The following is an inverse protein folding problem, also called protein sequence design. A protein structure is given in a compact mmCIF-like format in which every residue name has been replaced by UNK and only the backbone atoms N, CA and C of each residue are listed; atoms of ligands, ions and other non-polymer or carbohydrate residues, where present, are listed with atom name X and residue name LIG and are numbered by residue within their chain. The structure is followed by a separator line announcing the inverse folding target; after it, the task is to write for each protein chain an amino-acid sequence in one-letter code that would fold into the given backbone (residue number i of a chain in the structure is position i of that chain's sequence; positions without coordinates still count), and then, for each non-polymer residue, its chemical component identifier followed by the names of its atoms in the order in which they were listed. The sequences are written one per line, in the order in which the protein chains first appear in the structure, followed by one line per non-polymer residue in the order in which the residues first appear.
data_IF_929981009636
#
_entry.id   IF_929981009636
#
_cell.length_a   1.000
_cell.length_b   1.000
_cell.length_c   1.000
_cell.angle_alpha   90.00
_cell.angle_beta   90.00
_cell.angle_gamma   90.00
#
_symmetry.space_group_name_H-M   'P 1'
#
loop_
_entity.id
_entity.type
_entity.pdbx_description
1 polymer ?
#
# COMPACT_ATOMS: atom_id res chain seq x y z
N UNK A 1 43.06 -3.74 1.11
CA UNK A 1 41.61 -4.13 0.50
C UNK A 1 41.28 -5.04 1.35
N UNK A 2 40.69 -4.97 1.59
CA UNK A 2 39.90 -6.25 2.76
C UNK A 2 38.27 -5.75 2.12
N UNK A 3 37.83 -7.60 1.41
CA UNK A 3 36.47 -7.57 0.73
C UNK A 3 36.03 -8.17 2.03
N UNK A 4 34.76 -7.69 2.30
CA UNK A 4 33.89 -8.00 3.44
C UNK A 4 32.78 -8.64 2.85
N UNK A 5 32.95 -10.13 3.06
CA UNK A 5 31.96 -11.25 2.82
C UNK A 5 30.59 -11.16 3.53
N UNK A 6 29.71 -11.17 3.17
CA UNK A 6 28.01 -10.65 3.62
C UNK A 6 28.03 -12.60 3.54
N UNK A 7 27.20 -12.79 5.08
CA UNK A 7 26.48 -13.93 5.14
C UNK A 7 25.39 -14.30 5.09
N UNK A 8 24.46 -14.55 4.12
CA UNK A 8 23.19 -14.91 4.28
C UNK A 8 22.89 -16.03 4.65
N UNK A 9 21.85 -15.94 5.33
CA UNK A 9 21.07 -17.41 5.49
C UNK A 9 20.50 -18.06 4.24
N UNK A 10 21.14 -19.19 3.84
CA UNK A 10 20.38 -19.69 2.95
C UNK A 10 19.79 -21.37 3.85
N UNK A 11 18.08 -21.19 3.56
CA UNK A 11 17.51 -22.27 4.26
C UNK A 11 17.64 -23.02 3.00
N UNK A 12 18.48 -24.55 3.42
CA UNK A 12 18.23 -25.79 2.70
C UNK A 12 16.89 -26.62 2.96
N UNK A 13 16.63 -26.61 1.86
CA UNK A 13 14.76 -27.81 1.58
C UNK A 13 14.98 -28.86 1.35
N UNK A 14 16.09 -29.62 1.50
CA UNK A 14 16.11 -30.70 0.69
C UNK A 14 16.41 -31.68 2.40
N UNK A 15 15.27 -32.16 2.60
CA UNK A 15 15.53 -33.43 2.86
C UNK A 15 14.15 -34.66 1.98
N UNK A 16 14.82 -36.01 2.09
CA UNK A 16 13.90 -36.40 1.12
C UNK A 16 12.73 -36.81 2.08
N UNK A 17 11.80 -35.76 1.84
CA UNK A 17 10.39 -36.55 2.07
C UNK A 17 9.39 -37.36 1.36
N UNK A 18 9.20 -38.52 1.50
CA UNK A 18 8.16 -39.53 1.00
C UNK A 18 7.80 -38.75 -0.09
N UNK A 19 7.53 -38.46 -1.29
CA UNK A 19 6.38 -37.53 -2.14
C UNK A 19 5.33 -38.57 -2.52
N UNK A 20 3.98 -38.62 -1.78
CA UNK A 20 2.90 -39.36 -2.12
C UNK A 20 2.92 -38.66 -3.72
N UNK A 21 3.01 -39.70 -4.54
CA UNK A 21 2.41 -39.86 -5.56
C UNK A 21 0.91 -39.66 -6.05
N UNK A 22 0.28 -38.15 -5.79
CA UNK A 22 -1.08 -37.74 -6.22
C UNK A 22 -1.16 -37.58 -7.55
N UNK A 23 -1.85 -38.39 -8.44
CA UNK A 23 -2.32 -38.21 -9.71
C UNK A 23 -3.26 -37.04 -9.49
N UNK A 24 -2.57 -35.95 -10.64
CA UNK A 24 -3.49 -34.76 -10.82
C UNK A 24 -3.01 -33.48 -10.61
N UNK A 25 -1.30 -33.59 -11.17
CA UNK A 25 -1.15 -31.94 -11.16
C UNK A 25 -0.86 -31.26 -12.72
N UNK A 26 -2.16 -30.91 -12.95
CA UNK A 26 -2.40 -30.20 -14.58
C UNK A 26 -1.20 -29.25 -14.55
N UNK A 27 -0.57 -29.39 -15.46
CA UNK A 27 0.90 -28.33 -15.38
C UNK A 27 0.31 -26.92 -15.32
N UNK A 28 0.69 -25.78 -14.38
CA UNK A 28 0.64 -24.57 -15.10
C UNK A 28 0.93 -23.60 -16.16
N UNK A 29 0.27 -23.98 -16.85
CA UNK A 29 -0.18 -23.17 -18.14
C UNK A 29 0.09 -21.64 -17.48
N UNK A 30 1.02 -20.87 -18.20
CA UNK A 30 0.72 -19.09 -17.36
C UNK A 30 -0.66 -18.55 -18.24
N UNK A 31 -1.17 -19.03 -16.90
CA UNK A 31 -3.13 -18.39 -16.96
C UNK A 31 -3.21 -18.02 -15.75
N UNK A 32 -3.32 -16.78 -16.00
CA UNK A 32 -4.11 -16.06 -14.58
C UNK A 32 -4.67 -16.77 -13.39
N UNK A 33 -4.48 -16.76 -12.15
CA UNK A 33 -4.72 -17.62 -11.46
C UNK A 33 -6.06 -16.55 -11.02
N UNK A 34 -7.34 -17.20 -11.44
CA UNK A 34 -8.57 -16.20 -10.76
C UNK A 34 -8.75 -16.30 -9.50
N UNK A 35 -7.98 -15.41 -8.93
CA UNK A 35 -7.97 -14.99 -7.61
C UNK A 35 -9.57 -14.19 -7.58
N UNK A 36 -10.73 -14.94 -7.31
CA UNK A 36 -12.10 -14.79 -7.73
C UNK A 36 -11.92 -13.16 -6.70
N UNK A 37 -13.02 -12.44 -7.03
CA UNK A 37 -13.17 -11.26 -6.61
C UNK A 37 -13.08 -10.75 -5.06
N UNK A 38 -11.80 -10.24 -4.97
CA UNK A 38 -11.62 -9.28 -3.58
C UNK A 38 -12.53 -8.16 -3.20
N UNK A 39 -12.99 -8.75 -1.98
CA UNK A 39 -13.89 -8.01 -1.29
C UNK A 39 -13.11 -6.90 -1.09
N UNK A 40 -14.09 -5.75 -0.41
CA UNK A 40 -13.43 -4.25 -0.17
C UNK A 40 -13.26 -4.62 1.31
N UNK A 41 -12.51 -4.37 2.00
CA UNK A 41 -12.06 -5.13 4.09
C UNK A 41 -11.48 -3.53 4.25
N UNK A 42 -12.85 -3.28 5.41
CA UNK A 42 -12.69 -2.64 6.15
C UNK A 42 -11.01 -2.62 6.71
N UNK A 43 -10.67 -2.03 6.81
CA UNK A 43 -9.23 -1.24 7.25
C UNK A 43 -9.49 -1.20 8.85
N UNK A 44 -9.05 -1.79 9.90
CA UNK A 44 -8.47 -1.39 11.04
C UNK A 44 -7.51 0.30 11.21
N UNK A 45 -8.34 0.81 12.40
CA UNK A 45 -7.65 1.94 12.58
C UNK A 45 -5.57 1.71 12.74
N UNK A 46 -5.46 0.65 13.35
CA UNK A 46 -4.05 0.49 13.21
C UNK A 46 -3.33 0.05 11.49
N UNK A 47 -4.48 -1.08 10.77
CA UNK A 47 -4.58 -1.06 9.68
C UNK A 47 -4.29 0.36 9.05
N UNK A 48 -5.04 0.92 8.80
CA UNK A 48 -5.17 2.53 8.13
C UNK A 48 -3.98 2.80 8.40
N UNK A 49 -3.46 3.14 9.52
CA UNK A 49 -2.23 4.49 9.94
C UNK A 49 -1.53 3.52 8.60
N UNK A 50 -0.95 2.28 9.39
CA UNK A 50 0.16 1.59 8.54
C UNK A 50 0.03 1.51 7.18
N UNK A 51 -1.32 2.03 6.61
CA UNK A 51 -1.26 1.65 4.78
C UNK A 51 -0.97 3.43 4.27
N UNK A 52 -1.43 4.19 5.38
CA UNK A 52 -1.03 5.93 5.50
C UNK A 52 0.36 5.89 5.32
N UNK A 53 1.05 5.25 6.30
CA UNK A 53 2.80 5.25 6.69
C UNK A 53 2.74 4.53 5.00
N UNK A 54 3.00 3.38 4.99
CA UNK A 54 3.57 2.34 3.52
C UNK A 54 3.34 3.43 2.14
N UNK A 55 2.01 3.90 1.83
CA UNK A 55 2.16 5.09 0.67
C UNK A 55 2.86 6.48 0.73
N UNK A 56 2.47 6.96 2.12
CA UNK A 56 2.71 8.22 1.99
C UNK A 56 3.85 8.93 2.53
N UNK A 57 4.29 7.59 3.06
CA UNK A 57 5.61 7.93 3.85
C UNK A 57 5.95 8.11 5.47
N UNK A 58 4.91 8.69 6.33
CA UNK A 58 4.98 9.78 6.87
C UNK A 58 3.57 9.10 8.02
N UNK A 59 3.43 9.42 9.73
CA UNK A 59 2.73 9.27 10.38
C UNK A 59 2.32 10.02 10.45
N UNK A 60 0.72 9.99 10.47
CA UNK A 60 -0.71 11.22 11.04
C UNK A 60 -1.20 10.06 12.19
N UNK A 61 -0.60 9.67 13.00
CA UNK A 61 -1.50 8.90 14.44
C UNK A 61 -2.35 9.70 14.92
N UNK A 62 -2.21 11.15 15.52
CA UNK A 62 -3.06 12.18 15.87
C UNK A 62 -4.48 12.46 15.14
N UNK A 63 -4.33 11.96 13.80
CA UNK A 63 -5.58 12.67 13.03
C UNK A 63 -6.05 10.19 12.73
N UNK A 64 -5.47 9.70 12.85
CA UNK A 64 -5.88 7.86 12.93
C UNK A 64 -6.58 7.82 14.36
N UNK A 65 -6.31 8.07 15.42
CA UNK A 65 -6.85 8.03 16.88
C UNK A 65 -8.25 8.72 17.01
N UNK A 66 -8.82 9.64 16.03
CA UNK A 66 -9.79 10.04 15.48
C UNK A 66 -10.97 9.47 14.95
N UNK A 67 -10.86 8.43 14.13
CA UNK A 67 -11.58 7.76 13.65
C UNK A 67 -12.79 6.64 14.76
N UNK A 68 -13.43 6.32 14.88
CA UNK A 68 -13.96 5.18 15.45
C UNK A 68 -13.53 4.20 15.65
N UNK A 69 -13.51 3.64 17.03
CA UNK A 69 -12.84 2.20 17.67
C UNK A 69 -13.23 1.00 16.90
N UNK A 70 -11.82 0.06 16.25
CA UNK A 70 -12.57 -0.76 15.90
C UNK A 70 -13.54 -1.89 16.51
N UNK A 71 -14.64 -2.18 16.10
CA UNK A 71 -15.19 -3.03 16.85
C UNK A 71 -14.72 -4.22 17.53
N UNK A 72 -14.81 -4.57 18.57
CA UNK A 72 -14.63 -5.52 19.78
C UNK A 72 -14.93 -6.85 19.74
N UNK A 73 -15.42 -7.17 17.84
CA UNK A 73 -16.34 -8.51 17.52
C UNK A 73 -15.31 -9.81 17.61
N UNK A 74 -15.03 -10.25 18.52
CA UNK A 74 -14.69 -11.53 18.51
C UNK A 74 -14.60 -12.54 17.56
N UNK A 75 -13.69 -12.65 16.44
CA UNK A 75 -13.66 -13.68 15.29
C UNK A 75 -13.12 -13.25 13.77
N UNK A 76 -13.82 -13.84 12.73
CA UNK A 76 -12.94 -13.43 11.69
C UNK A 76 -14.10 -12.29 10.80
N UNK A 77 -15.00 -12.30 12.11
CA UNK A 77 -16.32 -11.26 11.43
C UNK A 77 -15.76 -9.23 11.59
N UNK A 78 -14.41 -9.28 12.18
CA UNK A 78 -14.11 -7.92 12.14
C UNK A 78 -14.09 -7.19 10.63
N UNK A 79 -14.78 -5.54 10.92
CA UNK A 79 -14.42 -5.35 9.56
C UNK A 79 -15.65 -5.65 8.33
N UNK A 80 -16.68 -6.81 8.71
CA UNK A 80 -17.35 -7.52 7.45
C UNK A 80 -18.65 -5.68 7.27
N UNK A 81 -18.96 -5.19 8.13
CA UNK A 81 -20.31 -4.25 8.16
C UNK A 81 -19.61 -2.84 8.16
N UNK A 82 -19.58 -2.15 7.38
CA UNK A 82 -19.46 -0.29 7.25
C UNK A 82 -20.67 0.23 7.18
N UNK A 83 -20.32 1.08 8.61
CA UNK A 83 -21.99 2.08 8.21
C UNK A 83 -21.50 3.37 7.27
N UNK A 84 -22.84 4.21 6.55
CA UNK A 84 -22.18 5.00 5.83
C UNK A 84 -21.44 6.26 6.90
N UNK A 85 -21.57 6.48 8.11
CA UNK A 85 -21.16 6.86 8.89
C UNK A 85 -19.30 6.72 8.81
N UNK A 86 -19.27 5.97 9.31
CA UNK A 86 -17.73 5.17 8.90
C UNK A 86 -17.13 5.47 8.26
N UNK A 87 -17.80 4.91 7.23
CA UNK A 87 -16.67 5.50 5.47
C UNK A 87 -16.42 7.17 5.52
N UNK A 88 -17.52 8.12 6.12
CA UNK A 88 -17.44 9.54 6.22
C UNK A 88 -16.12 9.87 7.01
N UNK A 89 -15.91 8.99 8.27
CA UNK A 89 -14.94 9.65 8.78
C UNK A 89 -13.95 8.70 8.78
N UNK A 90 -13.57 7.89 7.33
CA UNK A 90 -12.27 7.38 6.85
C UNK A 90 -11.82 8.32 5.81
N UNK A 91 -12.80 9.27 5.21
CA UNK A 91 -12.78 9.71 4.22
C UNK A 91 -12.60 11.49 4.76
N UNK A 92 -12.73 12.22 5.82
CA UNK A 92 -12.92 13.21 6.99
C UNK A 92 -11.05 13.34 7.09
N UNK A 93 -10.65 11.75 7.49
CA UNK A 93 -9.62 11.59 8.08
C UNK A 93 -8.80 11.17 6.62
N UNK A 94 -8.95 11.27 5.47
CA UNK A 94 -8.02 11.46 4.36
C UNK A 94 -7.75 12.64 3.75
N UNK A 95 -8.98 13.46 3.99
CA UNK A 95 -9.25 14.87 3.66
C UNK A 95 -8.17 16.01 5.02
N UNK A 96 -8.08 14.97 6.03
CA UNK A 96 -7.08 15.94 7.08
C UNK A 96 -6.11 15.77 7.15
N UNK A 97 -5.61 14.41 6.64
CA UNK A 97 -4.08 14.09 6.48
C UNK A 97 -3.49 15.08 5.22
N UNK A 98 -4.40 15.04 4.00
CA UNK A 98 -4.16 16.02 2.25
C UNK A 98 -3.64 17.55 2.88
N UNK A 99 -4.79 17.86 3.95
CA UNK A 99 -4.57 18.71 4.69
C UNK A 99 -3.38 19.15 5.54
N UNK A 100 -2.77 18.51 6.49
CA UNK A 100 -1.76 18.06 6.65
C UNK A 100 -0.49 18.33 6.16
N UNK A 101 -0.34 17.54 5.42
CA UNK A 101 0.81 17.46 4.03
C UNK A 101 1.07 19.13 3.53
N UNK A 102 -0.27 19.33 3.38
CA UNK A 102 0.06 20.67 2.62
C UNK A 102 0.74 21.36 3.36
N UNK A 103 0.44 21.72 4.85
CA UNK A 103 0.92 22.73 6.00
C UNK A 103 2.48 22.37 6.03
N UNK A 104 2.69 21.13 6.21
CA UNK A 104 3.88 20.67 6.39
C UNK A 104 4.62 19.71 5.45
N UNK A 105 4.78 20.11 3.76
CA UNK A 105 4.86 18.81 2.78
C UNK A 105 6.27 18.23 3.20
N UNK A 106 6.95 18.68 3.88
CA UNK A 106 8.57 18.55 3.76
C UNK A 106 8.63 16.99 4.64
N UNK A 107 9.37 16.17 4.14
CA UNK A 107 9.57 14.43 4.05
C UNK A 107 7.96 13.44 3.28
N UNK A 108 7.35 14.05 3.07
CA UNK A 108 6.52 13.32 1.75
C UNK A 108 6.51 13.71 0.75
N UNK A 109 6.58 14.99 -0.01
CA UNK A 109 7.37 15.41 -1.58
C UNK A 109 9.20 15.37 -1.32
N UNK A 110 9.43 14.12 -2.05
CA UNK A 110 11.31 14.18 -2.48
C UNK A 110 11.68 15.06 -3.54
N UNK A 111 10.46 16.14 -4.06
CA UNK A 111 10.87 16.84 -4.83
C UNK A 111 11.07 18.30 -3.95
N UNK A 112 12.24 19.23 -4.93
CA UNK A 112 12.39 20.59 -4.65
C UNK A 112 11.26 21.99 -5.07
N UNK A 113 10.14 22.18 -4.27
CA UNK A 113 9.27 22.73 -3.79
C UNK A 113 9.48 24.05 -4.86
N UNK A 114 10.82 24.50 -4.72
CA UNK A 114 11.12 25.53 -5.62
C UNK A 114 11.27 25.27 -7.25
N UNK A 115 11.94 24.17 -7.72
CA UNK A 115 11.67 23.49 -9.01
C UNK A 115 10.48 23.88 -9.85
N UNK A 116 10.81 23.49 -11.23
CA UNK A 116 9.17 23.72 -12.00
C UNK A 116 8.78 22.66 -11.75
N UNK A 117 7.35 22.76 -11.52
CA UNK A 117 6.21 22.14 -10.78
C UNK A 117 6.24 20.72 -11.13
N UNK A 118 6.17 21.02 -12.80
CA UNK A 118 5.61 19.60 -13.62
C UNK A 118 6.92 18.48 -13.19
N UNK A 119 8.46 19.19 -12.75
CA UNK A 119 9.38 18.08 -12.72
C UNK A 119 9.02 17.73 -11.01
N UNK A 120 8.37 18.29 -10.70
CA UNK A 120 8.27 17.89 -8.91
C UNK A 120 6.80 16.52 -9.06
N UNK A 121 5.90 17.46 -10.02
CA UNK A 121 4.71 16.03 -9.75
C UNK A 121 5.36 15.02 -10.65
N UNK A 122 5.82 14.62 -11.75
CA UNK A 122 6.59 13.51 -12.41
C UNK A 122 7.11 12.82 -11.12
N UNK A 123 8.34 13.27 -10.21
CA UNK A 123 8.75 12.83 -9.14
C UNK A 123 7.81 12.16 -8.08
N UNK A 124 6.98 12.78 -7.96
CA UNK A 124 6.13 12.49 -6.68
C UNK A 124 4.95 11.55 -7.14
N UNK A 125 4.41 11.68 -8.36
CA UNK A 125 3.61 10.82 -8.90
C UNK A 125 4.52 9.15 -9.34
N UNK A 126 5.71 8.83 -9.50
CA UNK A 126 6.56 7.81 -9.79
C UNK A 126 6.44 7.08 -8.21
N UNK A 127 7.06 7.92 -7.08
CA UNK A 127 7.61 7.40 -5.92
C UNK A 127 6.21 7.22 -5.27
N UNK A 128 5.16 7.71 -5.35
CA UNK A 128 3.44 7.38 -4.70
C UNK A 128 2.88 6.31 -5.09
N UNK A 129 3.33 6.15 -6.63
CA UNK A 129 2.72 5.02 -7.15
C UNK A 129 3.68 3.74 -7.09
N UNK A 130 4.96 4.08 -6.94
CA UNK A 130 6.10 2.67 -6.23
C UNK A 130 4.83 2.14 -5.17
N UNK A 131 4.34 2.92 -4.18
CA UNK A 131 4.35 2.74 -2.90
C UNK A 131 2.79 1.81 -2.57
N UNK A 132 1.84 2.56 -3.38
CA UNK A 132 0.53 2.07 -3.76
C UNK A 132 0.42 0.75 -4.50
N UNK A 133 1.13 0.88 -5.64
CA UNK A 133 1.16 0.05 -6.67
C UNK A 133 1.87 -1.58 -6.35
N UNK A 134 2.90 -0.75 -5.60
CA UNK A 134 3.89 -2.03 -4.77
C UNK A 134 4.82 -2.81 -6.42
N UNK A 135 4.37 -1.85 -7.43
CA UNK A 135 5.33 -2.10 -8.67
C UNK A 135 5.66 -0.63 -9.24
N UNK A 136 6.32 -0.40 -9.97
CA UNK A 136 6.56 0.61 -11.16
C UNK A 136 5.12 1.24 -11.81
N UNK A 137 4.68 2.11 -12.26
CA UNK A 137 3.49 2.23 -12.29
C UNK A 137 4.06 1.81 -14.12
N UNK A 138 2.72 1.65 -14.94
CA UNK A 138 2.57 1.24 -16.06
C UNK A 138 2.34 2.70 -16.80
N UNK A 139 2.68 2.75 -18.53
CA UNK A 139 2.74 4.62 -18.64
C UNK A 139 1.47 4.90 -19.08
N UNK A 140 0.49 4.20 -18.42
CA UNK A 140 -0.94 4.54 -19.05
C UNK A 140 -1.45 4.78 -17.59
N UNK A 141 -1.56 4.34 -16.77
CA UNK A 141 -1.37 4.72 -15.09
C UNK A 141 -0.35 5.96 -14.82
N UNK A 142 0.57 6.02 -15.14
CA UNK A 142 1.19 7.57 -14.69
C UNK A 142 0.86 8.44 -15.83
N UNK A 143 0.30 8.22 -16.61
CA UNK A 143 -0.39 9.48 -17.57
C UNK A 143 -1.71 9.56 -17.17
N UNK A 144 -2.51 9.00 -16.85
CA UNK A 144 -3.96 9.11 -15.99
C UNK A 144 -3.82 9.85 -15.19
N UNK A 145 -2.91 9.47 -13.92
CA UNK A 145 -2.40 10.76 -12.49
C UNK A 145 -2.18 11.72 -12.67
N UNK A 146 -1.02 12.08 -13.99
CA UNK A 146 -0.51 12.79 -14.15
C UNK A 146 -1.91 14.09 -15.02
N UNK A 147 -2.35 13.79 -15.54
CA UNK A 147 -3.67 14.28 -16.12
C UNK A 147 -4.81 15.03 -14.72
N UNK A 148 -4.33 14.62 -13.78
CA UNK A 148 -4.70 15.08 -12.62
C UNK A 148 -4.09 16.65 -12.34
N UNK A 149 -2.98 16.88 -12.87
CA UNK A 149 -2.48 17.93 -12.39
C UNK A 149 -2.51 19.21 -13.58
N UNK A 150 -3.34 18.80 -14.91
CA UNK A 150 -3.16 19.60 -15.70
C UNK A 150 -4.89 20.16 -15.97
N UNK A 151 -5.70 19.98 -14.92
CA UNK A 151 -7.10 20.49 -14.73
C UNK A 151 -7.57 21.58 -14.16
#
# INVERSE_FOLDING_TARGET
MALLTLSGCMGLVDGPIPVRSGSGGSRITSGITDVGTSSIVHLTRMQYANAVEAVVGARFDAIVEQLPADEATVGYEIGSNISPTLGEAYLTAAESIGGAIEQAPEGVFLCDLTAPESSCVDAFIADIGRRAFRRSLEEGEFTSLRATFDA
#
